data_IF_063822045460
#
_entry.id   IF_063822045460
#
_cell.length_a   1.000
_cell.length_b   1.000
_cell.length_c   1.000
_cell.angle_alpha   90.00
_cell.angle_beta   90.00
_cell.angle_gamma   90.00
#
_symmetry.space_group_name_H-M   'P 1'
#
loop_
_entity.id
_entity.type
_entity.pdbx_description
1 polymer ?
#
# COMPACT_ATOMS: atom_id res chain seq x y z
N UNK A 1 15.83 -4.04 -5.51
CA UNK A 1 14.32 -3.41 -6.05
C UNK A 1 14.31 -2.69 -7.46
N UNK A 2 15.40 -2.13 -7.33
CA UNK A 2 15.46 -0.88 -8.75
C UNK A 2 16.07 -2.49 -9.63
N UNK A 3 16.65 -3.03 -9.57
CA UNK A 3 17.56 -4.48 -10.79
C UNK A 3 18.05 -3.49 -11.24
N UNK A 4 20.20 -2.98 -10.63
CA UNK A 4 20.69 -2.84 -10.78
C UNK A 4 21.59 -3.71 -11.22
N UNK A 5 21.09 -4.68 -10.41
CA UNK A 5 22.71 -6.37 -10.99
C UNK A 5 21.86 -6.66 -12.37
N UNK A 6 19.79 -6.89 -12.33
CA UNK A 6 20.07 -7.80 -13.04
C UNK A 6 20.30 -6.75 -14.66
N UNK A 7 20.02 -5.59 -14.46
CA UNK A 7 20.61 -4.84 -15.89
C UNK A 7 21.60 -4.40 -16.09
N UNK A 8 22.29 -4.96 -15.36
CA UNK A 8 24.18 -4.47 -15.14
C UNK A 8 23.93 -2.68 -15.23
N UNK A 9 23.12 -1.92 -14.23
CA UNK A 9 23.41 -0.32 -13.88
C UNK A 9 23.98 -0.18 -12.55
N UNK A 10 25.00 0.51 -13.01
CA UNK A 10 25.28 1.59 -11.86
C UNK A 10 24.78 2.40 -11.27
N UNK A 11 24.47 2.77 -9.67
CA UNK A 11 23.67 3.44 -9.14
C UNK A 11 24.16 5.28 -9.84
N UNK A 12 23.12 5.84 -10.11
CA UNK A 12 23.30 7.28 -11.48
C UNK A 12 24.06 7.71 -10.47
N UNK A 13 23.65 7.95 -9.05
CA UNK A 13 23.75 8.55 -7.95
C UNK A 13 25.20 8.11 -6.65
N UNK A 14 25.74 8.60 -6.18
CA UNK A 14 26.68 8.13 -5.22
C UNK A 14 25.76 8.59 -4.19
N UNK A 15 25.17 7.67 -3.11
CA UNK A 15 24.84 7.44 -1.75
C UNK A 15 25.77 7.97 -0.65
N UNK A 16 25.59 9.29 -0.29
CA UNK A 16 26.52 9.84 0.86
C UNK A 16 25.74 9.96 1.98
N UNK A 17 25.95 9.59 3.34
CA UNK A 17 25.15 9.62 4.45
C UNK A 17 25.83 11.11 4.95
N UNK A 18 25.39 12.18 5.36
CA UNK A 18 26.03 13.31 6.16
C UNK A 18 25.52 13.15 7.48
N UNK A 19 25.77 14.30 8.47
CA UNK A 19 25.62 13.91 9.73
C UNK A 19 24.74 15.57 9.27
N UNK A 20 23.87 16.37 10.32
CA UNK A 20 23.39 17.58 10.15
C UNK A 20 23.10 17.50 11.82
N UNK A 21 23.27 19.02 12.21
CA UNK A 21 22.65 19.39 13.45
C UNK A 21 21.29 19.95 13.72
N UNK A 22 20.63 20.34 12.41
CA UNK A 22 19.69 21.20 12.36
C UNK A 22 18.52 20.28 11.34
N UNK A 23 17.01 20.07 12.18
CA UNK A 23 16.23 19.04 10.92
C UNK A 23 16.27 17.85 11.71
N UNK A 24 15.62 16.81 11.20
CA UNK A 24 15.64 15.40 11.40
C UNK A 24 16.23 14.89 10.99
N UNK A 25 15.85 14.44 9.39
CA UNK A 25 16.25 13.75 8.39
C UNK A 25 15.88 14.59 6.94
N UNK A 26 16.76 14.63 5.95
CA UNK A 26 16.30 15.17 4.08
C UNK A 26 17.56 14.18 3.45
N UNK A 27 17.13 14.26 2.17
CA UNK A 27 17.93 14.01 0.95
C UNK A 27 17.41 15.31 0.40
N UNK A 28 18.67 15.52 -0.16
CA UNK A 28 18.98 16.40 -1.60
C UNK A 28 20.11 16.01 -2.54
N UNK A 29 20.48 16.79 -3.49
CA UNK A 29 20.94 16.56 -4.73
C UNK A 29 22.38 16.05 -4.22
N UNK A 30 23.11 15.74 -3.38
CA UNK A 30 24.18 15.25 -2.34
C UNK A 30 24.12 13.83 -1.57
N UNK A 31 22.60 13.33 -1.20
CA UNK A 31 22.60 12.30 -0.82
C UNK A 31 21.53 12.57 0.30
N UNK A 32 21.44 11.61 1.85
CA UNK A 32 20.95 11.63 2.64
C UNK A 32 21.67 12.28 3.40
N UNK A 33 20.87 12.85 4.44
CA UNK A 33 20.95 14.07 5.57
C UNK A 33 20.62 13.26 7.19
N UNK A 34 21.02 13.19 7.98
CA UNK A 34 20.03 12.40 8.68
C UNK A 34 21.06 13.35 10.66
N UNK A 35 20.42 13.70 11.03
CA UNK A 35 20.44 14.57 12.43
C UNK A 35 21.25 13.91 13.43
N UNK A 36 22.45 14.24 14.07
CA UNK A 36 23.79 13.63 14.94
C UNK A 36 22.92 12.62 15.83
N UNK A 37 21.67 12.73 16.39
CA UNK A 37 21.38 11.73 17.61
C UNK A 37 20.74 10.37 16.83
N UNK A 38 20.26 10.97 15.53
CA UNK A 38 19.64 9.73 14.72
C UNK A 38 21.18 8.39 13.87
N UNK A 39 22.22 9.43 13.67
CA UNK A 39 23.55 8.49 12.88
C UNK A 39 24.10 7.73 14.38
N UNK A 40 23.43 8.10 15.70
CA UNK A 40 23.68 6.75 16.75
C UNK A 40 23.37 5.41 16.28
N UNK A 41 22.12 5.67 15.55
CA UNK A 41 21.13 4.49 14.94
C UNK A 41 21.70 3.78 13.94
N UNK A 42 21.43 4.77 13.05
CA UNK A 42 22.62 4.74 11.52
C UNK A 42 23.51 4.20 11.56
N UNK A 43 24.65 4.60 12.55
CA UNK A 43 26.03 4.04 12.51
C UNK A 43 26.12 2.59 13.49
N UNK A 44 24.74 1.83 14.04
CA UNK A 44 24.88 0.50 14.81
C UNK A 44 24.03 -0.55 14.05
N UNK A 45 24.56 -1.52 13.59
CA UNK A 45 24.41 -2.72 13.07
C UNK A 45 23.12 -3.53 14.14
N UNK A 46 23.00 -3.65 14.77
CA UNK A 46 22.10 -4.35 15.74
C UNK A 46 20.88 -3.34 16.43
N UNK A 47 20.76 -2.08 15.56
CA UNK A 47 19.67 -1.05 15.74
C UNK A 47 18.88 -0.54 14.39
N UNK A 48 19.98 -1.11 13.21
CA UNK A 48 19.29 -0.83 11.86
C UNK A 48 18.04 -1.60 11.98
N UNK A 49 17.64 -2.77 11.96
CA UNK A 49 16.51 -3.06 11.77
C UNK A 49 15.19 -2.33 12.55
N UNK A 50 15.46 -1.49 13.55
CA UNK A 50 14.35 -0.62 14.33
C UNK A 50 14.45 0.62 13.65
N UNK A 51 15.32 0.78 12.76
CA UNK A 51 15.71 2.47 12.03
C UNK A 51 15.63 2.23 11.05
N UNK A 52 15.51 1.36 10.45
CA UNK A 52 15.83 0.77 8.82
C UNK A 52 14.55 2.18 7.80
N UNK A 53 13.11 2.27 7.95
CA UNK A 53 12.41 2.67 7.87
C UNK A 53 13.05 4.26 7.15
N UNK A 54 13.09 5.12 8.10
CA UNK A 54 13.78 6.26 7.84
C UNK A 54 15.14 6.36 6.88
N UNK A 55 16.28 5.62 6.98
CA UNK A 55 17.14 4.96 6.30
C UNK A 55 16.93 4.89 5.14
N UNK A 56 16.10 4.22 5.19
CA UNK A 56 15.71 3.81 3.74
C UNK A 56 14.46 4.64 2.63
N UNK A 57 14.48 5.68 3.35
CA UNK A 57 13.25 6.82 3.10
C UNK A 57 13.64 7.61 2.29
N UNK A 58 15.06 8.27 3.09
CA UNK A 58 15.99 9.48 2.77
C UNK A 58 16.61 8.63 1.06
N UNK A 59 17.40 7.33 1.53
CA UNK A 59 18.11 6.99 0.45
C UNK A 59 17.05 6.57 -0.50
N UNK A 60 16.08 6.18 -0.27
CA UNK A 60 14.73 5.91 -1.36
C UNK A 60 14.65 7.48 -2.24
N UNK A 61 14.69 8.69 -1.46
CA UNK A 61 14.17 9.99 -2.27
C UNK A 61 15.92 10.29 -2.97
N UNK A 62 17.26 9.70 -2.56
CA UNK A 62 18.34 9.66 -4.02
C UNK A 62 18.08 8.83 -5.09
N UNK A 63 17.25 8.02 -4.39
CA UNK A 63 16.87 6.79 -5.57
C UNK A 63 16.00 6.81 -6.79
N UNK A 64 15.64 8.07 -6.27
CA UNK A 64 13.79 7.94 -6.78
C UNK A 64 13.79 8.11 -8.28
N UNK A 65 13.48 7.63 -9.58
CA UNK A 65 13.39 8.01 -10.43
C UNK A 65 12.25 9.06 -10.98
N UNK A 66 13.24 10.18 -11.12
CA UNK A 66 12.51 12.08 -11.50
C UNK A 66 12.35 11.97 -13.15
N UNK A 67 11.30 12.48 -13.06
CA UNK A 67 9.73 12.41 -12.73
C UNK A 67 9.12 11.28 -13.42
N UNK A 68 9.40 9.91 -13.81
CA UNK A 68 9.21 8.96 -14.40
C UNK A 68 8.38 8.01 -12.90
N UNK A 69 8.85 8.15 -11.85
CA UNK A 69 8.11 7.96 -10.48
C UNK A 69 7.90 8.80 -9.35
N UNK A 70 8.26 9.63 -9.88
CA UNK A 70 7.25 11.06 -8.98
C UNK A 70 7.14 12.30 -9.73
N UNK A 71 5.52 11.98 -10.06
CA UNK A 71 4.69 12.86 -9.90
C UNK A 71 3.88 13.79 -8.93
N UNK A 72 3.13 14.48 -8.54
CA UNK A 72 2.45 15.08 -8.00
C UNK A 72 1.30 14.48 -7.01
N UNK A 73 1.94 14.83 -5.53
CA UNK A 73 1.24 14.27 -4.52
C UNK A 73 2.17 12.78 -4.24
N UNK A 74 2.92 12.21 -5.08
CA UNK A 74 3.49 10.97 -4.49
C UNK A 74 5.13 11.09 -4.01
N UNK A 75 5.95 12.60 -4.05
CA UNK A 75 7.34 12.89 -3.57
C UNK A 75 7.27 12.35 -2.27
N UNK A 76 6.99 11.94 -1.35
CA UNK A 76 6.53 10.91 -0.16
C UNK A 76 5.94 9.59 -0.04
N UNK A 77 5.99 9.25 -1.41
CA UNK A 77 5.53 7.89 -1.28
C UNK A 77 5.98 6.77 -2.45
N UNK A 78 6.04 7.25 -3.69
CA UNK A 78 7.09 5.89 -4.72
C UNK A 78 8.89 6.14 -3.94
N UNK A 79 8.96 6.67 -3.24
CA UNK A 79 10.46 6.78 -2.53
C UNK A 79 10.08 5.94 -1.09
N UNK A 80 9.18 5.57 -0.61
CA UNK A 80 8.66 4.68 0.46
C UNK A 80 8.73 3.23 -0.05
N UNK A 81 8.07 3.08 -1.31
CA UNK A 81 8.75 1.79 -1.79
C UNK A 81 9.66 0.97 -1.30
N UNK A 82 11.11 1.74 -1.21
CA UNK A 82 12.58 0.83 -1.07
C UNK A 82 12.44 1.07 0.78
N UNK A 83 11.50 1.75 1.36
CA UNK A 83 11.57 1.91 2.93
C UNK A 83 10.69 0.48 3.50
N UNK A 84 9.57 0.44 2.72
CA UNK A 84 8.46 -1.00 2.90
C UNK A 84 9.25 -2.11 2.69
N UNK A 85 10.27 -2.21 1.48
CA UNK A 85 11.08 -3.16 0.72
C UNK A 85 12.36 -3.56 2.09
N UNK A 86 12.71 -2.28 2.06
CA UNK A 86 14.16 -2.76 3.23
C UNK A 86 13.61 -2.99 4.78
N UNK A 87 12.54 -2.63 5.10
CA UNK A 87 11.77 -2.93 6.60
C UNK A 87 10.99 -4.13 6.34
N UNK A 88 10.90 -4.88 5.15
CA UNK A 88 10.22 -6.51 5.34
C UNK A 88 11.24 -7.44 5.05
N UNK A 89 12.67 -6.49 4.36
CA UNK A 89 13.63 -7.59 4.57
C UNK A 89 14.64 -7.78 5.85
N UNK A 90 14.21 -6.68 6.47
CA UNK A 90 15.35 -6.84 7.76
C UNK A 90 13.98 -7.22 8.78
N UNK A 91 12.90 -6.61 8.77
CA UNK A 91 11.96 -7.31 10.37
C UNK A 91 10.48 -7.13 9.49
N UNK A 92 10.09 -8.27 8.86
CA UNK A 92 8.61 -8.24 8.33
C UNK A 92 7.57 -8.40 9.60
N UNK A 93 7.69 -8.74 10.47
CA UNK A 93 6.88 -8.54 12.03
C UNK A 93 6.35 -6.54 12.17
N UNK A 94 7.27 -5.80 11.63
CA UNK A 94 7.12 -4.50 12.35
C UNK A 94 6.80 -3.61 11.27
N UNK A 95 6.12 -4.28 10.31
CA UNK A 95 5.79 -3.23 9.24
C UNK A 95 4.72 -1.92 9.61
N UNK A 96 4.85 -0.91 8.80
CA UNK A 96 4.68 0.59 8.89
C UNK A 96 3.20 0.24 8.34
N UNK A 97 2.52 -0.22 7.95
CA UNK A 97 1.24 -0.14 7.26
C UNK A 97 0.22 -1.06 8.19
N UNK A 98 0.70 -2.43 8.37
CA UNK A 98 0.29 -3.33 9.09
C UNK A 98 0.45 -3.39 10.43
N UNK A 99 1.05 -2.97 11.08
CA UNK A 99 1.54 -3.01 12.76
C UNK A 99 1.82 -1.31 13.52
N UNK A 100 1.67 -0.57 12.45
CA UNK A 100 2.13 1.05 12.75
C UNK A 100 0.40 1.21 13.96
N UNK A 101 0.55 2.12 15.21
CA UNK A 101 -0.39 2.49 15.53
C UNK A 101 -0.07 4.22 15.47
N UNK A 102 -0.96 4.72 14.54
CA UNK A 102 -1.06 6.42 14.67
C UNK A 102 -2.51 7.00 15.40
N UNK A 103 -1.99 8.60 15.85
CA UNK A 103 -2.84 8.90 16.63
C UNK A 103 -4.33 9.39 15.80
N UNK A 104 -5.45 8.87 15.77
CA UNK A 104 -6.95 9.55 15.35
C UNK A 104 -7.69 8.85 14.25
N UNK A 105 -8.69 8.25 14.44
CA UNK A 105 -9.56 7.13 13.53
C UNK A 105 -8.76 5.98 13.80
N UNK A 106 -9.18 5.58 12.65
CA UNK A 106 -8.62 3.78 12.05
C UNK A 106 -7.09 3.75 12.87
N UNK A 107 -6.49 5.20 13.10
CA UNK A 107 -4.87 4.69 13.02
C UNK A 107 -4.32 4.66 14.64
N UNK A 108 -5.52 4.30 15.50
CA UNK A 108 -5.47 3.88 17.29
C UNK A 108 -5.33 2.48 17.04
N UNK A 109 -5.79 1.76 15.80
CA UNK A 109 -5.62 0.21 16.09
C UNK A 109 -4.26 0.06 15.36
N UNK A 110 -3.67 -0.85 15.89
CA UNK A 110 -2.66 -1.76 14.83
C UNK A 110 -3.55 -2.35 13.52
N UNK A 111 -2.18 -1.94 12.48
CA UNK A 111 -3.11 -1.63 11.29
C UNK A 111 -4.26 -0.50 10.54
N UNK A 112 -4.26 0.34 11.38
CA UNK A 112 -4.89 1.75 11.09
C UNK A 112 -4.51 2.22 9.88
N UNK A 113 -3.73 2.40 9.22
CA UNK A 113 -3.33 3.07 7.84
C UNK A 113 -3.90 2.31 7.06
N UNK A 114 -3.55 0.82 6.91
CA UNK A 114 -3.89 0.27 5.67
C UNK A 114 -5.57 -0.23 6.03
N UNK A 115 -6.23 -0.50 7.02
CA UNK A 115 -7.61 -0.19 7.57
C UNK A 115 -8.09 1.13 6.59
N UNK A 116 -7.78 2.81 6.69
CA UNK A 116 -7.95 3.41 6.16
C UNK A 116 -7.87 3.63 4.99
N UNK A 117 -6.72 2.88 4.35
CA UNK A 117 -6.69 2.42 2.79
C UNK A 117 -8.17 1.67 2.39
N UNK A 118 -8.33 1.01 3.04
CA UNK A 118 -9.21 -0.34 2.89
C UNK A 118 -10.47 0.19 2.40
N UNK A 119 -11.32 1.35 3.78
CA UNK A 119 -12.46 1.73 3.74
C UNK A 119 -12.52 3.10 2.88
N UNK A 120 -11.53 3.85 2.73
CA UNK A 120 -11.35 5.12 2.23
C UNK A 120 -11.47 4.64 0.35
N UNK A 121 -10.46 4.31 0.57
CA UNK A 121 -10.21 3.87 -1.14
C UNK A 121 -10.82 2.88 -1.80
N UNK A 122 -10.89 1.09 -1.72
CA UNK A 122 -11.53 -0.09 -1.70
C UNK A 122 -13.24 0.20 -1.42
N UNK A 123 -13.43 0.44 0.15
CA UNK A 123 -15.07 0.50 0.27
C UNK A 123 -15.53 2.05 -0.16
N UNK A 124 -15.26 3.49 0.08
CA UNK A 124 -15.86 4.08 -0.28
C UNK A 124 -15.42 4.90 -2.22
N UNK A 125 -14.34 4.22 -2.89
CA UNK A 125 -14.00 4.46 -4.10
C UNK A 125 -13.02 6.04 -4.13
N UNK A 126 -12.79 6.50 -3.13
CA UNK A 126 -11.85 7.64 -3.62
C UNK A 126 -11.09 7.26 -4.49
N UNK A 127 -10.42 8.75 -4.79
CA UNK A 127 -9.44 8.21 -5.70
C UNK A 127 -8.06 8.55 -4.66
N UNK A 128 -7.27 7.68 -5.56
CA UNK A 128 -5.74 7.27 -4.94
C UNK A 128 -5.11 8.41 -4.58
N UNK A 129 -5.16 9.61 -5.16
CA UNK A 129 -3.87 10.54 -4.57
C UNK A 129 -4.60 11.36 -3.43
N UNK A 130 -6.14 11.44 -3.50
CA UNK A 130 -6.95 12.37 -2.44
C UNK A 130 -7.20 11.76 -1.60
N UNK A 131 -7.09 10.44 -1.12
CA UNK A 131 -7.78 9.12 -0.30
C UNK A 131 -7.57 9.94 0.96
N UNK A 132 -8.87 10.01 2.03
CA UNK A 132 -8.36 10.41 3.45
C UNK A 132 -7.70 8.97 4.35
N UNK A 133 -6.85 9.63 4.89
CA UNK A 133 -6.38 8.83 6.47
C UNK A 133 -6.16 9.52 7.46
N UNK A 134 -5.46 8.57 8.42
CA UNK A 134 -5.50 9.35 9.55
C UNK A 134 -4.34 10.27 10.12
N UNK A 135 -2.95 9.77 9.27
CA UNK A 135 -1.95 10.91 9.51
C UNK A 135 -2.72 12.13 8.90
N UNK A 136 -3.49 13.02 9.07
CA UNK A 136 -3.30 14.29 8.87
C UNK A 136 -2.27 15.53 8.96
N UNK A 137 -1.47 15.26 7.65
CA UNK A 137 -0.35 16.83 7.93
C UNK A 137 -1.00 17.62 6.84
N UNK A 138 -1.13 18.88 7.98
CA UNK A 138 -0.89 19.96 7.90
C UNK A 138 0.11 20.62 6.82
N UNK A 139 0.21 21.06 5.79
CA UNK A 139 0.82 21.76 4.76
C UNK A 139 1.11 23.11 5.73
N UNK A 140 2.64 23.29 5.68
CA UNK A 140 2.54 24.76 6.64
C UNK A 140 1.44 25.86 5.64
N UNK A 141 1.32 26.99 6.04
CA UNK A 141 0.69 28.12 5.63
C UNK A 141 -0.51 27.66 4.77
N UNK A 142 -1.90 27.57 5.78
CA UNK A 142 -2.65 27.42 4.85
C UNK A 142 -3.12 26.58 3.63
N UNK A 143 -1.75 25.87 2.87
CA UNK A 143 -2.32 24.77 1.81
C UNK A 143 -3.20 23.94 2.70
N UNK A 144 -3.74 23.62 1.29
CA UNK A 144 -5.01 21.92 1.18
C UNK A 144 -3.73 20.91 2.09
N UNK A 145 -4.77 20.15 2.34
CA UNK A 145 -3.52 19.09 3.26
C UNK A 145 -3.27 18.23 2.70
N UNK A 146 -2.13 18.03 2.98
CA UNK A 146 -1.53 16.67 2.39
C UNK A 146 -2.44 15.42 2.84
N UNK A 147 -2.74 14.54 2.01
CA UNK A 147 -3.30 13.21 2.18
C UNK A 147 -2.08 12.38 2.35
N UNK A 148 -2.06 11.54 3.57
CA UNK A 148 -1.68 10.56 4.39
C UNK A 148 -0.84 9.42 3.34
N UNK A 149 0.53 9.56 3.17
CA UNK A 149 1.25 9.19 2.19
C UNK A 149 1.60 7.72 2.55
N UNK A 150 1.11 7.00 3.61
CA UNK A 150 1.11 5.88 3.66
C UNK A 150 -0.10 4.99 3.27
N UNK A 151 -0.99 5.54 3.18
CA UNK A 151 -2.32 5.37 2.87
C UNK A 151 -2.14 4.86 1.36
N UNK A 152 -1.58 6.18 0.57
CA UNK A 152 -0.78 6.49 -0.38
C UNK A 152 -0.28 4.75 -1.16
N UNK A 153 0.45 4.60 0.03
CA UNK A 153 2.00 3.57 0.02
C UNK A 153 1.22 2.13 -0.23
N UNK A 154 0.04 1.81 -0.10
CA UNK A 154 -0.34 0.65 0.70
C UNK A 154 -0.67 -0.26 -1.02
N UNK A 155 -1.36 0.53 -1.63
CA UNK A 155 -1.37 -0.23 -3.12
C UNK A 155 -0.29 -0.53 -4.06
N UNK A 156 0.63 0.30 -3.54
CA UNK A 156 2.19 0.01 -4.40
C UNK A 156 2.84 -1.03 -3.39
N UNK A 157 2.61 -0.92 -2.30
CA UNK A 157 3.23 -2.10 -1.46
C UNK A 157 2.59 -4.00 -1.68
N UNK A 158 1.09 -3.47 -1.84
CA UNK A 158 0.52 -4.83 -2.31
C UNK A 158 0.90 -5.63 -3.38
N UNK A 159 1.40 -4.28 -4.56
CA UNK A 159 2.09 -5.45 -5.31
C UNK A 159 3.18 -5.96 -4.86
N UNK A 160 4.42 -5.28 -4.79
CA UNK A 160 5.48 -6.26 -4.15
C UNK A 160 4.76 -7.33 -2.85
N UNK A 161 3.87 -7.79 -3.03
CA UNK A 161 3.75 -8.02 -2.02
C UNK A 161 2.79 -9.49 -2.92
N UNK A 162 2.32 -9.33 -3.33
CA UNK A 162 1.74 -10.36 -4.42
C UNK A 162 2.95 -10.97 -5.60
N UNK A 163 3.51 -9.74 -6.24
CA UNK A 163 4.47 -10.55 -7.18
C UNK A 163 5.70 -11.11 -6.31
N UNK A 164 6.73 -10.48 -5.71
CA UNK A 164 7.82 -10.92 -5.43
C UNK A 164 7.41 -12.02 -3.68
N UNK A 165 6.66 -11.23 -3.19
CA UNK A 165 6.13 -12.29 -1.55
C UNK A 165 5.32 -13.46 -1.73
N UNK A 166 4.72 -13.10 -2.23
CA UNK A 166 3.57 -14.41 -2.63
C UNK A 166 4.00 -14.89 -3.73
N UNK A 167 4.60 -14.29 -4.77
CA UNK A 167 5.26 -15.05 -5.56
C UNK A 167 4.00 -15.77 -7.21
N UNK A 168 3.06 -14.69 -6.98
CA UNK A 168 1.82 -14.89 -8.11
C UNK A 168 2.41 -13.70 -9.46
N UNK A 169 3.56 -14.40 -10.19
CA UNK A 169 3.68 -13.58 -11.15
C UNK A 169 5.41 -13.50 -11.14
N UNK A 170 5.90 -12.10 -11.84
CA UNK A 170 7.13 -11.66 -11.71
C UNK A 170 7.44 -11.48 -11.04
N UNK A 171 9.05 -11.92 -10.41
CA UNK A 171 9.13 -11.72 -9.36
C UNK A 171 10.11 -10.56 -9.28
N UNK A 172 10.57 -10.12 -10.78
CA UNK A 172 11.39 -8.73 -10.52
C UNK A 172 10.26 -7.85 -11.10
N UNK A 173 9.38 -7.78 -10.48
CA UNK A 173 8.43 -6.80 -11.35
C UNK A 173 8.59 -5.19 -10.89
N UNK A 174 9.23 -4.99 -9.53
CA UNK A 174 9.69 -3.55 -9.88
C UNK A 174 11.08 -3.46 -9.82
N UNK A 175 11.92 -4.23 -9.95
CA UNK A 175 13.24 -4.01 -11.32
C UNK A 175 12.52 -3.61 -12.32
N UNK A 176 11.86 -4.71 -13.19
CA UNK A 176 11.13 -4.41 -14.36
C UNK A 176 10.92 -2.48 -14.82
N UNK A 177 10.13 -2.29 -14.01
CA UNK A 177 9.70 -0.99 -13.94
C UNK A 177 10.20 0.08 -13.47
N UNK A 178 11.44 0.11 -12.60
CA UNK A 178 12.43 0.88 -12.41
C UNK A 178 13.27 1.29 -13.76
N UNK A 179 13.15 -0.15 -14.02
CA UNK A 179 14.34 0.01 -15.64
C UNK A 179 13.69 0.38 -16.30
N UNK A 180 12.42 0.59 -17.13
CA UNK A 180 11.00 1.03 -17.84
C UNK A 180 11.37 2.71 -17.46
N UNK A 181 11.11 2.58 -16.65
CA UNK A 181 10.78 4.39 -15.94
C UNK A 181 12.34 4.97 -16.39
N UNK A 182 13.53 4.23 -15.66
CA UNK A 182 14.85 5.18 -16.18
C UNK A 182 14.80 5.64 -17.50
N UNK A 183 14.52 4.37 -18.52
CA UNK A 183 14.52 4.96 -20.06
C UNK A 183 13.29 5.58 -20.08
N UNK A 184 12.10 5.66 -19.69
CA UNK A 184 11.09 6.51 -20.46
C UNK A 184 11.64 7.79 -20.55
N UNK A 185 11.52 8.68 -21.85
CA UNK A 185 11.29 10.11 -22.05
C UNK A 185 9.86 10.34 -21.43
N UNK A 186 10.34 11.22 -21.12
CA UNK A 186 9.75 12.34 -20.01
C UNK A 186 9.47 14.15 -20.55
N UNK A 187 10.13 14.08 -21.25
CA UNK A 187 10.04 15.47 -21.82
C UNK A 187 8.61 15.81 -21.80
N UNK A 188 8.27 16.93 -21.49
CA UNK A 188 6.81 17.20 -21.65
C UNK A 188 5.76 16.51 -21.44
N UNK A 189 5.85 15.48 -20.50
CA UNK A 189 4.83 14.81 -19.77
C UNK A 189 4.27 15.53 -18.52
N UNK A 190 2.92 15.43 -18.48
CA UNK A 190 2.41 16.00 -17.43
C UNK A 190 2.13 14.94 -16.34
N UNK A 191 2.12 15.62 -14.92
CA UNK A 191 1.85 13.76 -14.16
C UNK A 191 0.56 13.20 -14.06
N UNK A 192 -0.50 13.14 -14.68
CA UNK A 192 -1.28 12.42 -15.07
C UNK A 192 -0.83 11.41 -16.01
N UNK A 193 -0.04 11.52 -17.37
CA UNK A 193 0.64 10.89 -18.23
C UNK A 193 1.77 9.86 -17.55
N UNK A 194 2.64 10.70 -16.43
CA UNK A 194 3.53 9.88 -15.52
C UNK A 194 2.91 8.62 -14.95
N UNK A 195 1.36 8.85 -14.11
CA UNK A 195 0.92 7.92 -13.44
C UNK A 195 0.11 6.87 -14.69
N UNK A 196 -0.47 7.31 -15.16
CA UNK A 196 -0.53 6.13 -16.38
C UNK A 196 0.40 5.44 -17.58
N UNK A 197 1.72 6.11 -17.44
CA UNK A 197 2.76 5.46 -17.87
C UNK A 197 3.41 4.52 -16.89
N UNK A 198 3.58 4.77 -15.42
CA UNK A 198 3.32 3.68 -14.62
C UNK A 198 2.51 2.74 -14.19
N UNK A 199 0.97 2.67 -14.28
CA UNK A 199 0.29 1.83 -14.80
C UNK A 199 0.14 0.24 -15.77
N UNK A 200 0.43 1.34 -16.85
CA UNK A 200 0.85 0.83 -18.09
C UNK A 200 2.34 -0.27 -18.07
N UNK A 201 3.15 -0.31 -17.49
CA UNK A 201 4.65 -0.43 -17.21
C UNK A 201 4.35 -1.64 -16.53
N UNK A 202 3.71 -1.43 -15.07
CA UNK A 202 3.13 -2.25 -14.46
C UNK A 202 2.30 -3.25 -15.11
N UNK A 203 1.18 -3.38 -16.06
CA UNK A 203 1.18 -4.36 -16.92
C UNK A 203 1.76 -4.93 -17.68
N UNK A 204 2.51 -4.31 -18.40
CA UNK A 204 4.02 -4.95 -19.09
C UNK A 204 4.81 -5.76 -18.00
N UNK A 205 5.19 -5.29 -17.03
CA UNK A 205 6.43 -6.13 -16.29
C UNK A 205 5.53 -7.40 -15.48
N UNK A 206 4.34 -7.46 -15.15
CA UNK A 206 3.42 -8.00 -14.79
C UNK A 206 3.35 -9.55 -15.51
N UNK A 207 3.07 -8.97 -16.94
CA UNK A 207 2.42 -9.75 -18.22
C UNK A 207 1.24 -9.90 -17.93
N UNK A 208 0.40 -9.10 -17.02
CA UNK A 208 -1.00 -9.62 -16.39
C UNK A 208 -1.92 -8.05 -16.47
N UNK A 209 -2.99 -7.90 -16.91
CA UNK A 209 -3.82 -6.83 -16.69
C UNK A 209 -4.44 -6.64 -15.28
N UNK A 210 -3.47 -5.55 -15.19
CA UNK A 210 -3.91 -4.90 -13.47
C UNK A 210 -5.08 -3.62 -13.54
N UNK A 211 -5.45 -3.71 -14.43
CA UNK A 211 -6.71 -2.65 -14.55
C UNK A 211 -7.71 -2.77 -13.38
N UNK A 212 -8.48 -3.80 -13.23
CA UNK A 212 -8.90 -3.96 -11.78
C UNK A 212 -8.60 -3.68 -10.69
N UNK A 213 -7.31 -4.40 -10.06
CA UNK A 213 -6.33 -3.60 -9.30
C UNK A 213 -6.64 -1.80 -9.11
N UNK A 214 -6.18 -1.38 -10.08
CA UNK A 214 -5.65 -0.03 -10.30
C UNK A 214 -7.19 0.67 -10.29
N UNK A 215 -8.18 0.28 -10.51
CA UNK A 215 -9.87 0.97 -10.41
C UNK A 215 -9.91 0.57 -9.13
N UNK A 216 -9.87 -0.25 -8.50
CA UNK A 216 -10.39 -0.67 -7.25
C UNK A 216 -9.90 0.73 -6.12
N UNK A 217 -8.54 0.62 -6.73
CA UNK A 217 -7.73 1.05 -5.32
C UNK A 217 -7.76 2.92 -6.11
N UNK A 218 -8.47 3.08 -6.90
CA UNK A 218 -8.70 4.70 -6.76
C UNK A 218 -7.85 5.17 -7.80
N UNK A 219 -6.44 4.86 -8.13
CA UNK A 219 -5.26 4.85 -9.42
C UNK A 219 -5.85 5.01 -10.92
N UNK A 220 -6.61 4.36 -10.83
CA UNK A 220 -7.57 4.13 -12.45
C UNK A 220 -8.76 4.85 -12.10
N UNK A 221 -8.82 6.26 -11.66
CA UNK A 221 -10.30 6.76 -11.59
C UNK A 221 -9.99 8.57 -12.34
N UNK A 222 -10.96 8.83 -13.06
CA UNK A 222 -10.60 10.22 -13.20
C UNK A 222 -10.47 11.61 -12.48
N UNK A 223 -9.65 12.14 -12.86
CA UNK A 223 -9.17 13.43 -11.55
C UNK A 223 -8.96 14.40 -12.55
N UNK A 224 -9.44 15.67 -12.09
CA UNK A 224 -8.87 17.28 -12.45
C UNK A 224 -8.59 18.05 -11.54
N UNK A 225 -7.86 17.80 -10.85
CA UNK A 225 -7.32 18.78 -9.52
C UNK A 225 -5.65 19.38 -9.46
N UNK A 226 -5.79 20.77 -8.57
CA UNK A 226 -4.79 20.79 -8.21
C UNK A 226 -4.20 20.36 -7.02
N UNK A 227 -3.33 19.79 -6.97
CA UNK A 227 -2.71 18.69 -5.87
C UNK A 227 -1.33 19.86 -5.52
N UNK A 228 -1.68 19.82 -3.80
CA UNK A 228 -0.36 20.59 -3.40
C UNK A 228 0.53 19.45 -2.42
N UNK A 229 1.70 18.68 -2.73
CA UNK A 229 2.44 17.84 -2.03
C UNK A 229 4.05 18.38 -2.05
N UNK A 230 4.69 19.68 -1.43
CA UNK A 230 5.58 20.24 -1.30
C UNK A 230 6.19 21.13 -2.98
N UNK A 231 4.96 20.69 -4.17
CA UNK A 231 5.36 21.30 -5.24
C UNK A 231 3.54 21.55 -5.86
N UNK A 232 3.64 22.02 -6.07
CA UNK A 232 1.73 22.63 -6.67
C UNK A 232 1.64 22.39 -8.34
N UNK A 233 0.85 21.15 -8.46
CA UNK A 233 0.56 20.65 -9.82
C UNK A 233 -0.83 20.59 -10.15
N UNK A 234 -1.27 20.81 -11.45
CA UNK A 234 -2.92 20.05 -11.73
C UNK A 234 -2.69 18.46 -12.41
N UNK A 235 -3.17 17.81 -11.18
CA UNK A 235 -3.54 16.31 -11.63
C UNK A 235 -4.84 16.17 -12.78
N UNK A 236 -4.43 15.75 -14.19
CA UNK A 236 -5.36 15.43 -14.74
C UNK A 236 -4.98 14.01 -15.54
N UNK A 237 -6.34 12.60 -15.04
CA UNK A 237 -6.79 11.82 -15.99
C UNK A 237 -8.10 12.05 -16.52
N UNK A 238 -8.35 11.66 -17.57
CA UNK A 238 -9.30 12.04 -18.18
C UNK A 238 -10.33 10.30 -18.03
N UNK A 239 -11.48 10.05 -18.89
CA UNK A 239 -12.22 8.68 -18.73
C UNK A 239 -11.74 8.87 -19.93
N UNK A 240 -11.40 9.05 -20.73
CA UNK A 240 -10.62 8.73 -22.32
C UNK A 240 -9.45 7.95 -21.81
N UNK A 241 -8.46 8.24 -21.07
CA UNK A 241 -7.67 7.87 -20.93
C UNK A 241 -7.47 6.84 -19.95
N UNK A 242 -8.49 6.63 -19.08
CA UNK A 242 -8.79 5.05 -17.98
C UNK A 242 -9.23 4.13 -19.32
N UNK A 243 -10.06 4.44 -20.14
CA UNK A 243 -10.44 3.37 -21.04
C UNK A 243 -9.80 3.42 -22.10
N UNK A 244 -8.15 3.99 -22.88
CA UNK A 244 -7.39 3.89 -23.64
C UNK A 244 -6.27 2.59 -22.77
N UNK A 245 -6.32 2.71 -21.45
CA UNK A 245 -5.15 2.05 -20.28
C UNK A 245 -5.80 0.68 -20.09
N UNK A 246 -7.06 0.73 -20.14
CA UNK A 246 -8.02 -0.56 -20.27
C UNK A 246 -7.54 -1.13 -21.52
N UNK A 247 -7.84 -0.76 -22.67
CA UNK A 247 -7.84 -1.66 -23.84
C UNK A 247 -6.47 -1.83 -24.11
N UNK A 248 -5.68 -1.12 -23.78
CA UNK A 248 -4.13 -1.54 -23.55
C UNK A 248 -3.66 -2.87 -23.22
N UNK A 249 -4.45 -2.87 -21.66
CA UNK A 249 -4.02 -3.98 -20.64
C UNK A 249 -4.89 -5.01 -21.08
N UNK A 250 -6.00 -5.12 -21.95
CA UNK A 250 -6.66 -6.53 -22.30
C UNK A 250 -5.79 -7.63 -23.14
N UNK A 251 -4.65 -7.17 -23.72
CA UNK A 251 -3.69 -8.26 -24.29
C UNK A 251 -2.94 -9.11 -23.38
N UNK A 252 -2.92 -8.87 -21.94
CA UNK A 252 -2.80 -10.12 -20.68
C UNK A 252 -3.83 -10.89 -19.92
N UNK A 253 -3.72 -11.81 -19.34
CA UNK A 253 -4.50 -12.26 -18.62
C UNK A 253 -4.75 -11.64 -16.90
N UNK A 254 -5.87 -11.47 -16.99
CA UNK A 254 -6.08 -10.78 -15.47
C UNK A 254 -5.60 -12.07 -14.62
N UNK A 255 -5.04 -11.19 -13.23
CA UNK A 255 -4.18 -12.02 -12.19
C UNK A 255 -4.97 -13.08 -11.90
N UNK A 256 -4.58 -13.88 -11.25
CA UNK A 256 -5.30 -15.26 -10.06
C UNK A 256 -5.91 -15.26 -9.81
N UNK A 257 -5.92 -14.19 -8.32
CA UNK A 257 -6.77 -13.45 -7.55
C UNK A 257 -7.14 -12.14 -8.32
N UNK A 258 -8.19 -12.35 -7.73
CA UNK A 258 -9.20 -11.00 -8.21
C UNK A 258 -9.69 -9.73 -7.17
N UNK A 259 -8.47 -10.34 -6.16
CA UNK A 259 -8.03 -9.56 -4.79
C UNK A 259 -7.13 -9.53 -4.60
N UNK A 260 -6.31 -8.77 -5.14
CA UNK A 260 -5.08 -8.48 -4.82
C UNK A 260 -4.69 -7.13 -4.10
N UNK A 261 -5.70 -6.51 -3.82
CA UNK A 261 -6.19 -5.14 -3.17
C UNK A 261 -6.30 -5.10 -1.87
N UNK A 262 -6.41 -6.86 -1.28
CA UNK A 262 -6.75 -6.84 -0.17
C UNK A 262 -5.30 -7.71 0.90
N UNK A 263 -4.14 -8.45 -0.16
CA UNK A 263 -2.61 -8.16 0.54
C UNK A 263 -2.60 -7.79 1.45
N UNK A 264 -1.90 -8.39 2.27
CA UNK A 264 -0.70 -7.78 3.46
C UNK A 264 0.16 -8.61 3.73
N UNK A 265 1.33 -8.52 4.80
CA UNK A 265 2.06 -8.96 4.95
C UNK A 265 1.70 -10.39 5.85
N UNK A 266 0.30 -9.89 7.26
CA UNK A 266 -0.37 -10.83 7.79
C UNK A 266 -1.33 -11.60 6.66
N UNK A 267 -1.44 -11.65 5.36
CA UNK A 267 -2.40 -12.56 4.39
C UNK A 267 -1.22 -13.06 3.29
N UNK A 268 -0.18 -12.87 3.26
CA UNK A 268 0.84 -13.00 1.86
C UNK A 268 1.23 -14.83 1.80
N UNK A 269 0.81 -15.27 2.67
CA UNK A 269 1.18 -16.75 2.74
C UNK A 269 0.40 -17.13 2.40
N UNK A 270 -1.42 -16.68 2.45
CA UNK A 270 -2.43 -17.53 2.28
C UNK A 270 -2.73 -17.13 0.07
N UNK A 271 -2.05 -16.26 0.08
CA UNK A 271 -2.09 -16.08 -1.09
C UNK A 271 -0.98 -16.97 -1.81
N UNK A 272 0.22 -17.67 -1.57
CA UNK A 272 1.64 -17.90 -1.96
C UNK A 272 1.28 -19.29 -2.14
N UNK A 273 0.51 -20.08 -1.48
CA UNK A 273 -0.08 -21.44 -1.13
C UNK A 273 -1.79 -21.59 -1.39
N UNK A 274 -1.90 -20.37 -1.93
CA UNK A 274 -3.50 -20.29 -2.37
C UNK A 274 -4.53 -21.20 -1.03
N UNK A 275 -4.10 -20.86 -0.04
CA UNK A 275 -5.00 -21.53 0.80
C UNK A 275 -6.46 -20.83 1.30
N UNK A 276 -7.20 -21.85 1.21
CA UNK A 276 -8.71 -21.05 1.24
C UNK A 276 -9.32 -20.27 2.43
N UNK A 277 -10.29 -19.62 3.18
CA UNK A 277 -10.56 -19.86 4.47
C UNK A 277 -11.20 -21.23 4.95
N UNK A 278 -10.63 -21.32 6.41
CA UNK A 278 -11.26 -22.43 7.07
C UNK A 278 -11.79 -21.79 8.25
N UNK A 279 -13.01 -22.46 8.83
CA UNK A 279 -13.46 -21.86 10.34
C UNK A 279 -15.06 -22.50 10.39
N UNK A 280 -15.31 -21.95 11.21
CA UNK A 280 -16.70 -22.57 11.86
C UNK A 280 -17.56 -21.59 12.53
N UNK A 281 -18.23 -21.48 11.69
CA UNK A 281 -19.39 -20.54 11.70
C UNK A 281 -19.95 -20.03 13.17
N UNK A 282 -20.18 -19.03 13.53
CA UNK A 282 -20.24 -18.48 15.30
C UNK A 282 -19.39 -18.94 16.16
N UNK A 283 -18.39 -19.65 15.13
CA UNK A 283 -17.13 -20.14 16.62
C UNK A 283 -15.81 -19.20 16.44
N UNK A 284 -15.18 -18.77 17.73
CA UNK A 284 -14.00 -18.15 17.82
C UNK A 284 -14.23 -16.75 17.63
N UNK A 285 -15.50 -16.12 17.76
CA UNK A 285 -15.29 -14.77 17.61
C UNK A 285 -15.97 -14.50 19.54
N UNK A 286 -15.53 -13.96 19.45
CA UNK A 286 -15.44 -12.73 21.17
C UNK A 286 -16.57 -11.46 20.89
N UNK A 287 -17.63 -11.00 21.19
CA UNK A 287 -18.27 -10.08 21.18
C UNK A 287 -17.61 -8.71 22.30
N UNK A 288 -17.23 -7.89 21.85
CA UNK A 288 -16.65 -6.47 22.56
C UNK A 288 -17.60 -4.99 22.46
N UNK A 289 -18.95 -5.22 23.01
CA UNK A 289 -19.26 -3.90 22.33
C UNK A 289 -19.75 -3.82 20.71
N UNK A 290 -19.04 -2.78 19.81
CA UNK A 290 -19.01 -2.51 19.24
C UNK A 290 -17.64 -3.13 17.94
N UNK A 291 -17.32 -4.33 18.75
CA UNK A 291 -16.12 -4.94 17.58
C UNK A 291 -16.90 -6.42 18.16
N UNK A 292 -16.05 -7.19 17.10
CA UNK A 292 -15.87 -8.92 17.34
C UNK A 292 -14.40 -8.81 17.32
N UNK A 293 -13.62 -9.66 18.04
CA UNK A 293 -12.48 -10.18 18.44
C UNK A 293 -12.56 -11.62 17.19
N UNK A 294 -12.14 -11.80 16.36
CA UNK A 294 -12.15 -13.13 15.30
C UNK A 294 -10.91 -13.65 15.70
N UNK A 295 -11.27 -14.86 15.97
CA UNK A 295 -9.86 -15.62 16.87
C UNK A 295 -8.96 -16.45 15.35
N UNK A 296 -7.66 -16.70 15.20
CA UNK A 296 -7.11 -17.21 13.84
C UNK A 296 -6.93 -18.79 14.16
N UNK A 297 -6.60 -19.25 15.14
CA UNK A 297 -6.84 -20.82 15.64
C UNK A 297 -7.74 -21.12 15.18
N UNK A 298 -9.35 -20.46 15.16
CA UNK A 298 -10.65 -21.30 14.47
C UNK A 298 -10.64 -20.75 12.97
N UNK A 299 -10.24 -19.37 12.96
CA UNK A 299 -10.71 -18.59 11.82
C UNK A 299 -9.52 -18.44 10.23
N UNK A 300 -8.88 -19.38 9.54
CA UNK A 300 -7.44 -19.45 9.16
C UNK A 300 -7.67 -18.97 8.31
N UNK A 301 -6.46 -18.24 7.05
CA UNK A 301 -6.18 -17.52 5.78
C UNK A 301 -7.00 -17.01 5.36
N UNK A 302 -8.09 -15.69 6.11
CA UNK A 302 -8.76 -14.73 5.71
C UNK A 302 -7.37 -13.85 5.38
N UNK A 303 -7.91 -13.35 4.63
CA UNK A 303 -6.98 -12.07 3.75
C UNK A 303 -7.62 -10.72 4.05
N UNK A 304 -9.06 -10.53 4.26
CA UNK A 304 -9.95 -9.66 5.30
C UNK A 304 -11.60 -10.15 5.75
N UNK A 305 -11.77 -9.34 6.57
CA UNK A 305 -12.77 -9.38 6.97
C UNK A 305 -13.78 -8.68 6.90
N UNK A 306 -15.01 -8.77 5.55
CA UNK A 306 -15.86 -7.15 5.96
C UNK A 306 -16.95 -7.90 6.66
N UNK A 307 -17.66 -6.63 7.02
CA UNK A 307 -18.84 -5.96 8.08
C UNK A 307 -19.65 -5.58 6.96
N UNK A 308 -21.00 -6.00 7.27
CA UNK A 308 -22.15 -5.98 6.30
C UNK A 308 -23.17 -5.60 7.37
N UNK A 309 -23.89 -4.48 7.04
CA UNK A 309 -25.53 -4.48 7.60
C UNK A 309 -26.50 -4.67 6.14
N UNK A 310 -27.05 -5.91 6.53
CA UNK A 310 -28.07 -6.31 5.10
C UNK A 310 -27.36 -6.81 3.61
N UNK A 311 -27.69 -6.01 2.50
CA UNK A 311 -26.82 -6.43 1.55
C UNK A 311 -25.11 -5.29 1.18
N UNK A 312 -25.28 -4.40 2.26
CA UNK A 312 -24.26 -3.25 2.36
C UNK A 312 -23.24 -3.87 2.92
N UNK A 313 -21.93 -3.35 2.21
CA UNK A 313 -20.47 -3.46 2.80
C UNK A 313 -20.58 -2.35 3.84
N UNK A 314 -20.29 -1.98 4.94
CA UNK A 314 -20.38 -1.23 5.94
C UNK A 314 -18.61 -1.10 6.46
N UNK A 315 -17.95 -1.81 6.09
CA UNK A 315 -16.44 -1.84 6.54
C UNK A 315 -15.54 -3.47 6.01
N UNK A 316 -14.20 -3.05 5.82
CA UNK A 316 -13.46 -4.27 5.19
C UNK A 316 -12.21 -3.70 6.28
N UNK A 317 -11.74 -4.84 7.03
CA UNK A 317 -10.79 -5.07 7.91
C UNK A 317 -9.60 -5.81 7.57
N UNK A 318 -8.67 -5.44 7.63
CA UNK A 318 -7.44 -6.14 7.46
C UNK A 318 -7.20 -7.76 8.45
N UNK A 319 -6.61 -8.68 8.15
CA UNK A 319 -6.60 -9.65 9.08
C UNK A 319 -5.15 -9.30 10.27
N UNK A 320 -5.42 -9.41 11.52
CA UNK A 320 -4.57 -9.68 12.09
C UNK A 320 -4.41 -7.48 13.12
N UNK A 321 -5.63 -6.70 12.05
CA UNK A 321 -6.02 -6.22 12.91
C UNK A 321 -6.15 -5.88 14.26
N UNK A 322 -5.47 -4.79 15.00
CA UNK A 322 -4.74 -4.43 16.84
C UNK A 322 -4.99 -6.21 17.49
N UNK A 323 -3.72 -6.41 16.63
CA UNK A 323 -2.98 -7.85 17.20
C UNK A 323 -1.34 -7.79 16.19
N UNK A 324 -0.48 -8.26 17.37
CA UNK A 324 0.87 -7.66 16.74
C UNK A 324 1.18 -9.12 16.16
N UNK A 325 0.76 -10.38 16.74
CA UNK A 325 1.22 -11.57 16.85
C UNK A 325 -0.03 -12.14 15.82
N UNK A 326 -0.87 -11.55 15.06
CA UNK A 326 -1.63 -12.14 14.00
C UNK A 326 -2.43 -13.44 14.77
N UNK A 327 -2.66 -13.21 16.43
CA UNK A 327 -3.35 -14.60 16.38
C UNK A 327 -4.97 -14.24 16.62
N UNK A 328 -4.66 -13.39 16.24
CA UNK A 328 -6.78 -12.59 15.92
C UNK A 328 -6.83 -11.32 15.17
N UNK A 329 -8.07 -11.06 14.90
CA UNK A 329 -8.83 -9.85 14.24
C UNK A 329 -9.71 -8.97 14.76
N UNK A 330 -9.20 -8.18 15.40
CA UNK A 330 -10.47 -6.72 16.09
C UNK A 330 -11.25 -6.27 14.84
N UNK A 331 -12.53 -7.02 14.28
CA UNK A 331 -13.72 -6.24 13.35
C UNK A 331 -14.22 -5.37 13.46
N UNK A 332 -14.14 -4.13 13.38
CA UNK A 332 -15.35 -3.16 13.78
C UNK A 332 -16.70 -3.65 13.31
N UNK A 333 -18.03 -3.66 14.13
CA UNK A 333 -19.21 -4.05 14.24
C UNK A 333 -19.96 -3.05 14.36
N UNK A 334 -20.31 -1.86 13.91
CA UNK A 334 -21.18 -0.80 13.94
C UNK A 334 -22.76 -0.84 14.39
N UNK A 335 -23.25 -0.11 15.18
CA UNK A 335 -24.67 -0.39 15.02
C UNK A 335 -25.70 -0.74 14.12
N UNK A 336 -26.61 -1.71 13.91
CA UNK A 336 -27.02 -2.26 12.64
C UNK A 336 -26.52 -3.23 11.97
N UNK A 337 -24.94 -3.33 12.46
CA UNK A 337 -24.45 -3.98 11.27
C UNK A 337 -24.97 -6.11 11.54
N UNK A 338 -25.10 -6.84 10.48
CA UNK A 338 -26.16 -7.97 10.32
C UNK A 338 -24.83 -9.08 10.87
N UNK A 339 -23.46 -9.28 9.97
CA UNK A 339 -23.03 -10.35 9.56
C UNK A 339 -21.76 -10.01 9.55
N UNK A 340 -20.67 -10.51 9.49
CA UNK A 340 -18.78 -10.62 9.10
C UNK A 340 -18.70 -11.93 8.08
N UNK A 341 -18.08 -11.52 7.34
CA UNK A 341 -17.29 -12.63 6.52
C UNK A 341 -16.14 -12.58 6.01
N UNK A 342 -15.58 -13.76 5.82
CA UNK A 342 -14.02 -13.72 5.90
C UNK A 342 -14.03 -14.31 3.90
N UNK A 343 -12.98 -13.21 3.98
CA UNK A 343 -12.38 -13.53 2.50
C UNK A 343 -11.45 -14.27 2.58
N UNK A 344 -11.44 -15.23 1.43
CA UNK A 344 -10.02 -15.67 0.81
C UNK A 344 -9.59 -15.21 -0.48
N UNK A 345 -8.52 -15.48 -0.41
CA UNK A 345 -6.93 -15.01 -1.63
C UNK A 345 -7.86 -14.97 -3.02
N UNK A 346 -9.05 -16.04 -3.16
CA UNK A 346 -9.36 -16.03 -4.64
C UNK A 346 -11.00 -15.17 -4.90
N UNK A 347 -10.97 -14.47 -3.90
CA UNK A 347 -12.38 -13.64 -3.39
C UNK A 347 -13.76 -14.42 -2.99
N UNK A 348 -13.35 -15.54 -2.56
CA UNK A 348 -14.78 -16.59 -1.93
C UNK A 348 -14.70 -16.25 -0.25
N UNK A 349 -15.78 -15.78 -0.66
CA UNK A 349 -16.26 -15.48 1.05
C UNK A 349 -16.72 -16.44 1.90
N UNK A 350 -16.69 -16.69 3.39
CA UNK A 350 -16.96 -17.41 4.32
C UNK A 350 -17.85 -16.47 5.25
N UNK A 351 -19.03 -17.26 5.73
CA UNK A 351 -19.66 -16.54 6.87
C UNK A 351 -19.06 -16.95 8.29
N UNK A 352 -18.96 -15.46 9.19
CA UNK A 352 -18.01 -15.71 9.70
C UNK A 352 -19.01 -16.07 11.28
N UNK A 353 -19.76 -14.82 11.48
CA UNK A 353 -20.68 -14.20 12.36
C UNK A 353 -21.84 -13.72 12.00
N UNK A 354 -23.07 -13.52 12.71
CA UNK A 354 -24.13 -13.57 12.49
C UNK A 354 -25.12 -14.03 11.67
N UNK A 355 -25.71 -12.85 10.54
CA UNK A 355 -27.35 -13.51 10.27
C UNK A 355 -26.41 -14.24 8.78
N UNK A 356 -27.16 -15.10 8.00
CA UNK A 356 -26.50 -15.61 6.88
C UNK A 356 -27.66 -14.37 5.61
N UNK A 357 -26.97 -14.87 4.79
CA UNK A 357 -27.67 -13.48 4.05
C UNK A 357 -28.93 -14.23 3.08
N UNK A 358 -29.73 -13.43 3.08
CA UNK A 358 -30.88 -13.89 2.72
C UNK A 358 -30.65 -14.18 1.02
N UNK A 359 -31.06 -15.40 0.64
CA UNK A 359 -30.86 -16.06 -0.92
C UNK A 359 -31.63 -15.17 -1.85
#
# INVERSE_FOLDING_TARGET
IMGLYKYRMLPKNRMFGRVIWNGFMHADGTGAAFHNGTMKEVGNPDRIPGSAWGIAHEFGHVNQVRPAMKWVSTGEVTNNIYSAYVNYMLNPSSMRLEHERINGGDGNMIGGRFNAYLNNGILKGENWLVQSGPDKRSGGDNRPMVHDHFVKLAPLWQLELYFKVAGKGNPDFYPDIFYKAIKMDTRGKKDGELQLAFMKNACDAARQDLTDFFRKTGMLKPIDQELDDYTCARMTITEADCKNLIAYARKYKKPESPVIYYISVNSAEAYKNRLPVRGVYNQGVTEQGNRRIVSHDVWKNAVVFETYKDREMVRITMVGTDSRDNSSTTVPYPEGSTRIEAVSWDGRRTLVYGKRPAK
#
